data_IF_770034210821
#
_entry.id   IF_770034210821
#
_cell.length_a   1.000
_cell.length_b   1.000
_cell.length_c   1.000
_cell.angle_alpha   90.00
_cell.angle_beta   90.00
_cell.angle_gamma   90.00
#
_symmetry.space_group_name_H-M   'P 1'
#
loop_
_entity.id
_entity.type
_entity.pdbx_description
1 polymer ?
#
# COMPACT_ATOMS: atom_id res chain seq x y z
N UNK A 1 9.03 -21.49 -4.42
CA UNK A 1 9.63 -21.00 -3.20
C UNK A 1 8.90 -20.93 -2.06
N UNK A 2 10.00 -21.29 -1.17
CA UNK A 2 8.61 -20.62 0.29
C UNK A 2 8.56 -19.11 0.01
N UNK A 3 7.12 -18.48 0.47
CA UNK A 3 6.36 -17.16 0.33
C UNK A 3 7.64 -16.56 1.60
N UNK A 4 7.77 -15.48 1.08
CA UNK A 4 8.64 -14.27 1.46
C UNK A 4 7.51 -13.71 2.91
N UNK A 5 8.35 -13.63 3.98
CA UNK A 5 7.23 -13.19 5.44
C UNK A 5 6.80 -11.70 4.82
N UNK A 6 6.01 -11.85 5.36
CA UNK A 6 5.08 -10.17 5.24
C UNK A 6 5.83 -8.99 6.25
N UNK A 7 6.95 -9.27 7.40
CA UNK A 7 7.27 -8.50 8.34
C UNK A 7 8.70 -8.23 7.26
N UNK A 8 9.17 -8.63 6.16
CA UNK A 8 10.32 -7.84 5.66
C UNK A 8 9.85 -6.86 4.66
N UNK A 9 8.48 -6.63 4.85
CA UNK A 9 8.63 -5.34 4.03
C UNK A 9 7.36 -4.61 4.81
N UNK A 10 7.42 -4.48 6.26
CA UNK A 10 7.25 -3.14 7.07
C UNK A 10 7.26 -1.97 7.16
N UNK A 11 8.71 -1.88 6.47
CA UNK A 11 9.23 -0.03 6.00
C UNK A 11 8.58 -0.17 4.66
N UNK A 12 8.34 -0.85 4.13
CA UNK A 12 7.56 -0.71 2.24
C UNK A 12 5.98 -0.50 3.25
N UNK A 13 5.15 -1.03 3.95
CA UNK A 13 4.34 -0.52 4.30
C UNK A 13 3.54 0.69 4.91
N UNK A 14 5.11 0.94 6.04
CA UNK A 14 5.31 2.51 6.31
C UNK A 14 5.00 3.48 5.21
N UNK A 15 6.35 3.13 4.24
CA UNK A 15 6.10 4.31 3.02
C UNK A 15 5.12 4.55 2.19
N UNK A 16 4.12 3.51 1.83
CA UNK A 16 2.87 3.57 1.50
C UNK A 16 1.93 4.46 2.21
N UNK A 17 2.26 4.42 3.37
CA UNK A 17 1.45 5.41 4.56
C UNK A 17 1.58 6.47 4.44
N UNK A 18 3.12 6.53 4.21
CA UNK A 18 3.43 8.56 4.02
C UNK A 18 2.60 9.05 2.57
N UNK A 19 3.10 8.33 1.45
CA UNK A 19 2.55 8.66 0.31
C UNK A 19 1.08 8.47 0.20
N UNK A 20 -0.02 8.06 1.08
CA UNK A 20 -1.34 7.73 1.39
C UNK A 20 -1.80 9.29 1.83
N UNK A 21 -1.00 9.51 3.39
CA UNK A 21 -1.39 10.76 3.38
C UNK A 21 -0.83 12.27 3.08
N UNK A 22 0.11 12.43 1.72
CA UNK A 22 0.23 13.08 1.16
C UNK A 22 -0.77 12.97 -0.23
N UNK A 23 -1.47 12.02 -0.95
CA UNK A 23 -2.22 12.30 -1.08
C UNK A 23 -3.70 12.33 -0.64
N UNK A 24 -3.87 12.32 0.63
CA UNK A 24 -5.27 12.91 1.18
C UNK A 24 -5.06 14.14 1.76
N UNK A 25 -3.64 14.71 2.07
CA UNK A 25 -3.49 16.04 2.64
C UNK A 25 -3.79 16.85 1.23
N UNK A 26 -2.81 16.72 0.12
CA UNK A 26 -2.80 17.22 -1.50
C UNK A 26 -3.74 18.02 -1.80
N UNK A 27 -3.80 19.23 -2.12
CA UNK A 27 -5.31 20.38 -2.55
C UNK A 27 -5.12 20.08 -4.10
N UNK A 28 -3.85 19.50 -4.89
CA UNK A 28 -3.39 19.02 -6.16
C UNK A 28 -4.22 18.05 -6.66
N UNK A 29 -4.76 17.34 -5.62
CA UNK A 29 -5.61 15.75 -5.75
C UNK A 29 -7.15 16.18 -5.93
N UNK A 30 -7.77 16.24 -7.14
CA UNK A 30 -8.65 16.14 -7.41
C UNK A 30 -9.96 14.93 -6.51
N UNK A 31 -8.99 13.84 -7.02
CA UNK A 31 -10.21 12.52 -6.46
C UNK A 31 -8.80 11.76 -6.07
N UNK A 32 -8.85 11.70 -4.75
CA UNK A 32 -8.13 11.15 -3.36
C UNK A 32 -8.35 9.60 -3.38
N UNK A 33 -9.85 8.99 -4.15
CA UNK A 33 -10.21 7.89 -3.85
C UNK A 33 -9.69 6.75 -4.80
N UNK A 34 -9.68 7.56 -5.90
CA UNK A 34 -8.70 6.93 -7.29
C UNK A 34 -7.47 6.65 -6.93
N UNK A 35 -6.80 8.18 -6.79
CA UNK A 35 -5.16 7.77 -6.35
C UNK A 35 -4.73 7.13 -5.46
N UNK A 36 -5.67 6.88 -4.04
CA UNK A 36 -5.25 5.95 -3.50
C UNK A 36 -5.65 4.34 -3.38
N UNK A 37 -6.69 3.91 -4.71
CA UNK A 37 -6.65 3.19 -4.66
C UNK A 37 -5.81 2.57 -6.13
N UNK A 38 -5.17 3.55 -6.73
CA UNK A 38 -4.06 2.90 -7.80
C UNK A 38 -2.93 2.89 -6.76
N UNK A 39 -2.55 3.79 -6.01
CA UNK A 39 -1.36 3.16 -5.27
C UNK A 39 -1.19 1.83 -4.66
N UNK A 40 -2.68 1.59 -3.90
CA UNK A 40 -3.07 0.32 -3.28
C UNK A 40 -2.76 -0.97 -4.13
N UNK A 41 -2.81 -0.97 -5.49
CA UNK A 41 -3.27 -1.87 -6.70
C UNK A 41 -2.06 -1.80 -7.10
N UNK A 42 -1.16 -0.86 -7.36
CA UNK A 42 0.05 -1.01 -7.80
C UNK A 42 1.34 -1.99 -6.78
N UNK A 43 1.08 -1.77 -5.40
CA UNK A 43 2.27 -1.84 -4.53
C UNK A 43 1.50 -3.47 -4.02
N UNK A 44 0.64 -3.95 -4.41
CA UNK A 44 -0.25 -5.31 -3.87
C UNK A 44 0.47 -5.74 -5.34
N UNK A 45 0.39 -5.54 -6.75
CA UNK A 45 1.41 -6.01 -8.03
C UNK A 45 2.33 -5.96 -7.56
N UNK A 46 3.22 -4.84 -7.34
CA UNK A 46 4.98 -5.18 -6.85
C UNK A 46 5.28 -5.86 -5.86
N UNK A 47 4.52 -6.39 -4.92
CA UNK A 47 4.92 -7.40 -3.67
C UNK A 47 4.37 -8.87 -3.88
N UNK A 48 3.67 -8.88 -5.27
CA UNK A 48 3.22 -10.21 -5.63
C UNK A 48 4.53 -10.37 -6.61
N UNK A 49 4.70 -9.72 -7.58
CA UNK A 49 5.97 -10.02 -8.65
C UNK A 49 7.10 -10.62 -7.94
N UNK A 50 7.19 -9.74 -6.59
CA UNK A 50 9.02 -10.44 -5.18
C UNK A 50 8.29 -11.30 -4.78
N UNK A 51 7.36 -12.26 -5.12
CA UNK A 51 6.83 -13.58 -4.25
C UNK A 51 6.06 -13.44 -3.47
N UNK A 52 5.80 -12.06 -2.55
CA UNK A 52 4.87 -11.73 -1.34
C UNK A 52 3.38 -12.31 -1.66
N UNK A 53 3.07 -13.30 -0.65
CA UNK A 53 1.50 -13.49 -0.94
C UNK A 53 0.53 -12.61 -0.58
N UNK A 54 0.87 -11.39 -0.53
CA UNK A 54 -0.06 -10.04 -0.39
C UNK A 54 -1.43 -9.59 -0.67
N UNK A 55 -2.67 -9.51 -0.56
CA UNK A 55 -4.06 -9.27 -0.90
C UNK A 55 -3.82 -7.41 -0.63
N UNK A 56 -4.91 -7.16 -1.21
CA UNK A 56 -5.59 -5.49 -0.91
C UNK A 56 -6.28 -5.44 0.34
N UNK A 57 -6.92 -6.28 0.97
CA UNK A 57 -7.69 -5.95 2.34
C UNK A 57 -6.57 -6.61 3.04
N UNK A 58 -5.36 -7.54 2.68
CA UNK A 58 -4.41 -7.47 3.76
C UNK A 58 -3.38 -6.45 3.38
N UNK A 59 -3.25 -5.57 3.09
CA UNK A 59 -2.36 -4.48 2.78
C UNK A 59 -3.40 -3.33 3.91
N UNK A 60 -4.25 -3.10 3.13
CA UNK A 60 -5.47 -2.16 3.89
C UNK A 60 -5.44 -2.11 5.25
N UNK A 61 -5.43 -3.33 6.07
CA UNK A 61 -5.25 -3.98 7.45
C UNK A 61 -3.92 -3.59 8.52
N UNK A 62 -3.00 -3.41 7.17
CA UNK A 62 -1.18 -3.18 7.57
C UNK A 62 -1.26 -1.44 7.31
N UNK A 63 -2.13 -0.47 6.89
CA UNK A 63 -1.95 0.39 6.58
C UNK A 63 -2.52 1.39 7.94
N UNK A 64 -1.71 2.44 8.38
CA UNK A 64 -2.57 2.93 9.67
C UNK A 64 -2.99 4.33 9.03
N UNK A 65 -3.08 4.54 8.31
CA UNK A 65 -3.97 5.97 7.60
C UNK A 65 -5.34 5.68 7.13
N UNK A 66 -5.80 4.60 7.51
CA UNK A 66 -7.27 3.85 7.41
C UNK A 66 -7.80 3.37 8.77
N UNK A 67 -6.81 4.04 9.78
CA UNK A 67 -7.24 3.97 10.73
C UNK A 67 -7.33 5.62 11.67
#
# INVERSE_FOLDING_TARGET
>A
MPHKDIQDVAHCVYMIDLALREIMNSPHIANKAFATQCIIESFVRILREEGYTLTENRLKKMLAYAH
#
